data_IF_652691256036
#
_entry.id   IF_652691256036
#
_cell.length_a   1.000
_cell.length_b   1.000
_cell.length_c   1.000
_cell.angle_alpha   90.00
_cell.angle_beta   90.00
_cell.angle_gamma   90.00
#
_symmetry.space_group_name_H-M   'P 1'
#
loop_
_entity.id
_entity.type
_entity.pdbx_description
1 polymer ?
#
# COMPACT_ATOMS: atom_id res chain seq x y z
N UNK A 1 -15.14 -1.96 -18.43
CA UNK A 1 -13.08 -2.52 -18.19
C UNK A 1 -13.46 -3.42 -17.42
N UNK A 2 -12.87 -4.08 -17.36
CA UNK A 2 -13.06 -5.30 -16.53
C UNK A 2 -11.41 -4.96 -15.92
N UNK A 3 -11.71 -4.92 -14.03
CA UNK A 3 -10.57 -4.71 -13.44
C UNK A 3 -9.78 -5.13 -13.08
N UNK A 4 -10.58 -6.62 -12.88
CA UNK A 4 -9.70 -8.06 -12.38
C UNK A 4 -8.16 -8.37 -14.11
N UNK A 5 -9.19 -8.26 -15.21
CA UNK A 5 -8.24 -8.16 -16.51
C UNK A 5 -7.28 -7.48 -16.52
N UNK A 6 -7.15 -6.21 -15.95
CA UNK A 6 -6.50 -5.24 -16.04
C UNK A 6 -5.47 -5.09 -14.90
N UNK A 7 -5.60 -5.43 -13.73
CA UNK A 7 -4.63 -5.59 -12.60
C UNK A 7 -4.01 -6.79 -13.06
N UNK A 8 -4.45 -7.82 -13.28
CA UNK A 8 -3.65 -9.20 -14.08
C UNK A 8 -2.74 -8.72 -15.35
N UNK A 9 -3.31 -8.23 -15.99
CA UNK A 9 -2.38 -7.85 -17.30
C UNK A 9 -0.84 -6.98 -16.27
N UNK A 10 -1.55 -5.99 -15.57
CA UNK A 10 -0.52 -5.28 -15.05
C UNK A 10 0.92 -5.81 -14.49
N UNK A 11 0.38 -6.87 -13.27
CA UNK A 11 1.15 -7.94 -12.37
C UNK A 11 1.72 -8.67 -13.02
N UNK A 12 1.22 -9.09 -14.71
CA UNK A 12 1.87 -10.17 -15.32
C UNK A 12 3.19 -9.30 -16.45
N UNK A 13 2.62 -8.20 -16.48
CA UNK A 13 3.89 -7.23 -17.38
C UNK A 13 5.00 -7.19 -16.31
N UNK A 14 4.66 -7.17 -15.08
CA UNK A 14 5.58 -6.66 -13.87
C UNK A 14 6.49 -8.21 -13.51
N UNK A 15 6.04 -9.12 -14.01
CA UNK A 15 6.61 -10.70 -13.59
C UNK A 15 6.51 -10.81 -11.72
N UNK A 16 5.08 -10.15 -11.60
CA UNK A 16 4.46 -9.83 -10.11
C UNK A 16 3.31 -11.12 -9.63
N UNK A 17 3.79 -12.12 -8.88
CA UNK A 17 3.27 -13.30 -8.40
C UNK A 17 2.09 -13.08 -7.29
N UNK A 18 1.07 -13.04 -7.57
CA UNK A 18 0.42 -13.01 -6.89
C UNK A 18 -0.73 -14.33 -6.38
N UNK A 19 -1.45 -14.62 -4.82
CA UNK A 19 -2.67 -15.84 -4.98
C UNK A 19 -3.73 -15.38 -4.72
N UNK A 20 -4.39 -15.51 -5.63
CA UNK A 20 -6.10 -14.76 -5.94
C UNK A 20 -6.85 -15.88 -4.71
N UNK A 21 -8.07 -14.93 -3.98
CA UNK A 21 -9.09 -15.02 -3.21
C UNK A 21 -10.00 -14.37 -3.52
N UNK A 22 -11.23 -15.15 -3.43
CA UNK A 22 -12.57 -14.55 -4.18
C UNK A 22 -13.64 -14.87 -2.85
N UNK A 23 -14.66 -14.07 -2.65
CA UNK A 23 -16.30 -14.46 -1.65
C UNK A 23 -16.72 -13.39 -2.09
N UNK A 24 -18.19 -13.27 -1.20
CA UNK A 24 -19.42 -12.55 -1.64
C UNK A 24 -19.78 -11.90 0.06
N UNK A 25 -19.75 -10.67 -0.22
CA UNK A 25 -20.12 -10.21 1.11
C UNK A 25 -21.55 -9.99 1.23
N UNK A 26 -22.30 -10.83 1.49
CA UNK A 26 -23.69 -10.53 2.49
C UNK A 26 -23.97 -9.47 2.80
N UNK A 27 -23.74 -8.39 3.20
CA UNK A 27 -23.81 -7.13 3.65
C UNK A 27 -24.07 -6.03 2.60
N UNK A 28 -22.83 -6.47 1.61
CA UNK A 28 -22.69 -5.19 0.59
C UNK A 28 -23.55 -5.82 -0.63
N UNK A 29 -23.24 -6.93 -0.56
CA UNK A 29 -23.92 -7.52 -1.65
C UNK A 29 -23.38 -7.48 -3.24
N UNK A 30 -22.43 -7.77 -2.86
CA UNK A 30 -21.14 -7.75 -3.95
C UNK A 30 -20.12 -9.16 -4.00
N UNK A 31 -19.63 -9.16 -5.02
CA UNK A 31 -18.40 -10.13 -5.07
C UNK A 31 -16.71 -9.30 -4.56
N UNK A 32 -16.34 -10.04 -3.93
CA UNK A 32 -15.20 -9.47 -3.42
C UNK A 32 -13.76 -10.20 -4.28
N UNK A 33 -12.81 -9.50 -4.40
CA UNK A 33 -12.20 -10.18 -4.72
C UNK A 33 -10.48 -9.36 -4.37
N UNK A 34 -9.44 -10.38 -3.68
CA UNK A 34 -8.11 -9.98 -3.15
C UNK A 34 -7.28 -10.75 -3.66
N UNK A 35 -6.18 -10.11 -3.97
CA UNK A 35 -4.56 -10.21 -4.79
C UNK A 35 -3.96 -9.70 -3.60
N UNK A 36 -3.26 -11.58 -3.31
CA UNK A 36 -2.40 -11.28 -2.34
C UNK A 36 -1.04 -11.50 -2.88
N UNK A 37 -0.24 -10.10 -3.13
CA UNK A 37 1.27 -10.18 -3.39
C UNK A 37 2.35 -10.57 -2.28
N UNK A 38 1.81 -11.12 -1.48
CA UNK A 38 3.03 -11.09 -0.32
C UNK A 38 3.91 -12.30 -1.17
N UNK A 39 5.41 -11.91 -1.26
CA UNK A 39 6.32 -12.92 -1.46
C UNK A 39 7.19 -12.44 -0.16
N UNK A 40 7.52 -13.58 0.41
CA UNK A 40 8.96 -12.95 1.52
C UNK A 40 9.00 -12.29 2.78
N UNK A 41 7.30 -12.55 3.37
CA UNK A 41 6.99 -12.21 4.88
C UNK A 41 6.49 -10.72 4.86
N UNK A 42 5.88 -10.21 3.79
CA UNK A 42 5.09 -9.10 3.40
C UNK A 42 3.89 -9.15 2.99
N UNK A 43 3.40 -7.55 3.51
CA UNK A 43 2.04 -7.27 3.51
C UNK A 43 1.45 -6.37 2.33
N UNK A 44 1.41 -6.98 1.19
CA UNK A 44 0.82 -5.64 -0.10
C UNK A 44 -0.45 -6.82 -0.66
N UNK A 45 -1.37 -6.05 -0.60
CA UNK A 45 -2.52 -6.87 -0.91
C UNK A 45 -3.52 -5.69 -2.21
N UNK A 46 -4.34 -5.90 -3.52
CA UNK A 46 -5.12 -5.42 -3.58
C UNK A 46 -6.21 -6.39 -3.90
N UNK A 47 -7.00 -5.53 -2.81
CA UNK A 47 -8.94 -5.56 -2.86
C UNK A 47 -9.67 -4.80 -3.79
N UNK A 48 -10.92 -5.77 -4.46
CA UNK A 48 -11.82 -5.35 -5.62
C UNK A 48 -12.87 -5.83 -4.76
N UNK A 49 -13.66 -4.96 -3.95
CA UNK A 49 -15.31 -4.70 -4.72
C UNK A 49 -15.91 -3.83 -4.98
N UNK A 50 -16.68 -2.70 -3.88
CA UNK A 50 -17.05 -1.84 -4.93
C UNK A 50 -15.88 -0.39 -5.06
N UNK A 51 -15.01 -0.24 -4.55
CA UNK A 51 -14.16 0.15 -4.56
C UNK A 51 -12.52 -0.52 -4.83
N UNK A 52 -11.47 0.13 -5.25
CA UNK A 52 -10.61 -0.80 -5.31
C UNK A 52 -9.55 -0.39 -3.89
N UNK A 53 -8.49 -1.43 -3.26
CA UNK A 53 -7.96 -0.67 -2.22
C UNK A 53 -6.81 -1.70 -2.32
N UNK A 54 -5.52 -0.47 -2.42
CA UNK A 54 -4.25 -0.68 -2.29
C UNK A 54 -3.82 -0.89 -0.61
N UNK A 55 -3.05 -2.38 -0.14
CA UNK A 55 -2.91 -2.79 1.01
C UNK A 55 -1.34 -2.65 0.91
N UNK A 56 -0.84 -1.72 1.78
CA UNK A 56 1.07 -1.46 1.68
C UNK A 56 1.18 -1.66 3.24
N UNK A 57 2.01 -2.72 4.08
CA UNK A 57 1.91 -2.54 5.21
C UNK A 57 0.72 -1.82 5.96
N UNK A 58 1.24 -0.77 6.49
CA UNK A 58 0.42 0.40 7.81
C UNK A 58 -0.61 0.81 6.92
N UNK A 59 -0.01 1.38 5.53
CA UNK A 59 -1.01 2.31 4.65
C UNK A 59 -1.89 1.73 4.10
N UNK A 60 -3.07 2.08 3.26
CA UNK A 60 -4.08 1.57 2.25
C UNK A 60 -4.75 2.73 1.60
N UNK A 61 -4.62 2.80 0.39
CA UNK A 61 -5.39 3.91 -0.62
C UNK A 61 -6.80 3.25 -1.08
N UNK A 62 -8.06 3.81 -1.11
CA UNK A 62 -8.92 3.64 -1.51
C UNK A 62 -9.10 4.53 -2.85
N UNK A 63 -9.74 3.75 -3.80
CA UNK A 63 -10.04 4.09 -5.14
C UNK A 63 -11.29 3.70 -5.72
N UNK A 64 -12.09 4.97 -5.97
CA UNK A 64 -13.26 4.73 -6.95
C UNK A 64 -13.08 4.13 -8.09
N UNK A 65 -12.87 2.51 -9.01
CA UNK A 65 -12.51 2.33 -9.97
C UNK A 65 -13.50 3.27 -11.32
N UNK A 66 -14.62 3.81 -11.05
CA UNK A 66 -15.05 4.36 -12.26
C UNK A 66 -14.30 6.26 -12.81
N UNK A 67 -13.86 6.70 -11.46
CA UNK A 67 -13.51 8.25 -11.67
C UNK A 67 -11.43 8.24 -11.30
N UNK A 68 -11.26 7.12 -10.40
CA UNK A 68 -9.78 7.47 -9.76
C UNK A 68 -8.94 6.41 -10.60
N UNK A 69 -9.39 5.46 -11.69
CA UNK A 69 -8.91 4.11 -12.23
C UNK A 69 -7.08 4.49 -12.71
N UNK A 70 -7.01 6.04 -13.16
CA UNK A 70 -5.83 6.48 -13.47
C UNK A 70 -4.37 6.69 -12.62
N UNK A 71 -5.41 7.00 -11.82
CA UNK A 71 -4.71 7.20 -10.65
C UNK A 71 -4.53 5.95 -9.25
N UNK A 72 -5.01 5.00 -9.24
CA UNK A 72 -4.85 3.86 -8.54
C UNK A 72 -3.50 3.22 -9.73
N UNK A 73 -3.81 3.37 -10.87
CA UNK A 73 -2.93 2.15 -11.79
C UNK A 73 -1.29 2.67 -11.67
N UNK A 74 -1.79 4.90 -11.82
CA UNK A 74 0.19 5.29 -11.59
C UNK A 74 0.83 5.11 -9.44
N UNK A 75 -0.82 4.86 -8.82
CA UNK A 75 0.05 4.52 -7.60
C UNK A 75 0.58 3.17 -7.47
N UNK A 76 0.20 2.10 -8.34
CA UNK A 76 0.46 0.49 -8.23
C UNK A 76 2.15 0.90 -8.65
N UNK A 77 2.05 1.71 -9.56
CA UNK A 77 3.21 1.32 -10.72
C UNK A 77 4.07 2.06 -10.06
N UNK A 78 4.07 3.52 -8.93
CA UNK A 78 5.10 4.35 -8.10
C UNK A 78 5.24 3.73 -7.23
N UNK A 79 4.69 2.14 -6.59
CA UNK A 79 4.67 1.17 -5.29
C UNK A 79 5.87 -0.09 -5.96
N UNK A 80 5.56 -0.81 -7.31
CA UNK A 80 6.08 -1.90 -7.63
C UNK A 80 7.86 -1.06 -8.41
N UNK A 81 7.88 0.04 -8.49
CA UNK A 81 9.00 0.88 -9.21
C UNK A 81 9.59 1.65 -7.48
N UNK A 82 9.35 1.09 -6.67
CA UNK A 82 9.68 2.01 -5.57
C UNK A 82 10.17 3.22 -5.52
N UNK A 83 9.47 4.08 -6.34
CA UNK A 83 9.26 5.37 -6.21
C UNK A 83 8.18 6.08 -5.32
N UNK A 84 7.22 5.35 -4.84
CA UNK A 84 6.56 5.37 -3.21
C UNK A 84 6.65 4.56 -1.99
N UNK A 85 6.14 5.05 -1.29
CA UNK A 85 6.50 3.88 -0.09
C UNK A 85 5.48 4.61 1.37
N UNK A 86 5.24 3.34 1.80
CA UNK A 86 4.19 3.45 2.77
C UNK A 86 5.40 4.41 4.35
N UNK A 87 4.48 5.54 5.25
CA UNK A 87 4.94 5.38 6.19
C UNK A 87 4.24 5.06 7.58
N UNK A 88 4.55 4.45 7.87
CA UNK A 88 4.00 4.47 9.53
C UNK A 88 4.08 4.83 10.87
N UNK A 89 3.49 5.80 11.55
CA UNK A 89 4.26 6.24 12.34
C UNK A 89 3.88 5.44 13.79
N UNK A 90 4.34 5.79 14.66
CA UNK A 90 4.03 4.70 15.94
C UNK A 90 5.17 5.78 17.17
N UNK A 91 3.84 5.65 18.43
CA UNK A 91 4.60 5.99 19.54
C UNK A 91 5.27 5.94 20.22
N UNK A 92 6.77 5.41 20.72
CA UNK A 92 7.04 5.07 21.57
C UNK A 92 7.84 3.33 21.19
N UNK A 93 7.38 2.27 20.69
CA UNK A 93 7.65 1.39 20.13
C UNK A 93 6.24 0.40 18.71
N UNK A 94 6.94 -0.03 18.26
CA UNK A 94 6.16 -0.66 16.77
C UNK A 94 5.25 -1.35 17.28
N UNK A 95 4.36 -1.28 18.06
CA UNK A 95 3.12 -2.19 18.30
C UNK A 95 1.79 -1.73 18.01
N UNK A 96 0.79 -3.06 17.10
CA UNK A 96 -0.28 -1.83 17.27
C UNK A 96 -1.27 -0.79 17.97
N UNK A 97 -0.86 -0.86 19.20
CA UNK A 97 -1.46 -0.22 20.31
C UNK A 97 -0.85 1.36 20.19
N UNK A 98 0.50 1.35 19.51
CA UNK A 98 0.99 2.43 19.42
C UNK A 98 0.95 3.11 17.97
N UNK A 99 0.46 2.37 16.93
CA UNK A 99 0.14 3.16 15.60
C UNK A 99 -0.64 4.13 15.49
N UNK A 100 -0.09 5.43 15.12
CA UNK A 100 -0.43 6.18 14.80
C UNK A 100 -1.52 6.64 13.44
N UNK A 101 -0.09 7.40 12.52
CA UNK A 101 -0.61 8.00 11.11
C UNK A 101 0.18 6.88 10.34
N UNK A 102 -0.41 6.94 9.21
CA UNK A 102 0.09 5.89 7.80
C UNK A 102 -0.24 7.15 7.05
N UNK A 103 0.44 7.39 5.46
CA UNK A 103 0.54 7.74 4.62
C UNK A 103 1.61 7.21 3.41
N UNK A 104 1.45 7.73 2.65
CA UNK A 104 2.47 7.39 0.74
C UNK A 104 3.11 8.74 0.91
N UNK A 105 4.00 8.35 0.63
CA UNK A 105 5.31 9.60 0.17
C UNK A 105 6.26 9.06 -0.84
N UNK A 106 6.69 10.37 -1.49
CA UNK A 106 7.70 9.71 -2.66
C UNK A 106 8.63 9.58 -2.08
N UNK A 107 9.90 8.72 -2.34
CA UNK A 107 11.17 7.86 -1.96
C UNK A 107 11.77 9.41 -1.78
N UNK A 108 11.81 9.91 -3.03
CA UNK A 108 13.24 11.20 -2.75
C UNK A 108 12.48 12.41 -1.70
N UNK A 109 11.83 12.59 -1.48
CA UNK A 109 11.38 13.50 -0.67
C UNK A 109 11.24 13.01 0.92
N UNK A 110 11.71 11.54 1.22
CA UNK A 110 11.72 10.46 2.30
C UNK A 110 13.53 11.29 2.75
N UNK A 111 13.28 12.27 4.00
CA UNK A 111 14.32 12.78 4.83
C UNK A 111 13.84 12.62 6.30
N UNK A 112 15.06 13.00 7.06
CA UNK A 112 14.65 13.45 8.83
C UNK A 112 13.59 14.55 8.61
N UNK A 113 13.63 15.22 7.98
CA UNK A 113 13.49 16.90 7.61
C UNK A 113 11.92 16.59 7.36
N UNK A 114 11.80 15.80 5.88
CA UNK A 114 10.38 15.69 5.53
C UNK A 114 9.54 14.82 6.61
N UNK A 115 10.15 13.98 7.33
CA UNK A 115 9.04 13.21 8.20
C UNK A 115 9.34 14.04 9.40
N UNK A 116 10.47 14.91 10.08
CA UNK A 116 9.41 15.93 11.10
C UNK A 116 8.69 16.83 11.01
N UNK A 117 8.23 17.18 9.73
CA UNK A 117 7.84 17.92 9.30
C UNK A 117 5.84 17.35 9.08
N UNK A 118 6.09 16.29 8.53
CA UNK A 118 4.67 15.95 8.32
C UNK A 118 4.20 14.80 9.12
N UNK A 119 4.74 14.34 9.95
CA UNK A 119 4.64 13.45 11.23
C UNK A 119 5.26 13.87 12.63
N UNK A 120 5.82 14.72 12.36
CA UNK A 120 6.23 15.36 14.00
C UNK A 120 7.06 14.75 14.50
N UNK A 121 8.25 15.12 15.69
CA UNK A 121 8.99 14.85 16.46
C UNK A 121 8.37 13.42 17.71
N UNK A 122 9.46 12.00 18.17
CA UNK A 122 8.84 11.29 19.31
C UNK A 122 8.13 10.54 19.41
N UNK A 123 8.60 10.03 17.22
CA UNK A 123 7.69 8.77 17.15
C UNK A 123 8.95 8.33 16.21
N UNK A 124 8.81 6.81 15.95
CA UNK A 124 9.26 6.19 15.19
C UNK A 124 8.55 5.72 13.68
N UNK A 125 9.07 5.82 12.69
CA UNK A 125 8.48 5.82 11.51
C UNK A 125 9.36 4.58 10.83
N UNK A 126 8.20 3.97 10.37
CA UNK A 126 8.60 2.71 9.37
C UNK A 126 8.38 3.28 8.04
N UNK A 127 9.63 3.47 7.34
CA UNK A 127 9.64 3.43 5.63
C UNK A 127 9.15 2.00 5.13
N UNK A 128 8.64 1.95 4.26
CA UNK A 128 7.81 0.49 3.39
C UNK A 128 7.76 0.71 2.09
N UNK A 129 8.89 0.21 1.38
CA UNK A 129 8.55 0.52 -0.39
C UNK A 129 8.42 -1.39 -0.22
N UNK A 130 8.16 -1.45 -1.77
CA UNK A 130 7.61 -2.56 -2.56
C UNK A 130 9.05 -3.72 -2.70
N UNK A 131 10.43 -2.98 -2.20
CA UNK A 131 11.34 -3.79 -2.40
C UNK A 131 11.85 -3.74 -1.43
N UNK A 132 12.33 -5.20 0.08
CA UNK A 132 12.52 -4.86 1.20
C UNK A 132 13.40 -4.25 1.52
N UNK A 133 14.78 -4.06 0.69
CA UNK A 133 15.56 -4.13 1.04
C UNK A 133 16.27 -2.51 0.87
N UNK A 134 14.99 -1.55 0.43
CA UNK A 134 15.30 -0.32 0.68
C UNK A 134 14.52 0.06 1.95
N UNK A 135 13.24 -0.71 3.00
CA UNK A 135 12.69 -0.46 4.38
C UNK A 135 13.70 0.55 4.94
N UNK A 136 13.29 1.43 5.30
CA UNK A 136 14.20 1.77 6.53
C UNK A 136 13.14 2.67 8.37
N UNK A 137 14.13 2.41 9.18
CA UNK A 137 13.18 3.52 10.09
C UNK A 137 13.96 4.41 10.82
N UNK A 138 13.44 5.45 11.17
CA UNK A 138 13.58 6.55 11.03
C UNK A 138 13.28 6.83 12.80
N UNK A 139 13.91 7.49 13.70
CA UNK A 139 13.42 7.80 15.34
C UNK A 139 13.68 9.36 15.38
N UNK A 140 12.62 10.20 15.35
CA UNK A 140 12.58 11.41 15.21
C UNK A 140 11.72 12.03 16.16
#
# INVERSE_FOLDING_TARGET
>A
MDILEEIDRILRERNIVSEYVMGFDEKEQCDWHFLDLSVRDRRMGIDICRECTIFLEDWHGHYDPENEWDEFVSTLNGIFDNELCALGAYIGSVEPQNAGTAMLARREDVNEEYIIDELGTGKIIRCCFFDPSLNREYKV
#
